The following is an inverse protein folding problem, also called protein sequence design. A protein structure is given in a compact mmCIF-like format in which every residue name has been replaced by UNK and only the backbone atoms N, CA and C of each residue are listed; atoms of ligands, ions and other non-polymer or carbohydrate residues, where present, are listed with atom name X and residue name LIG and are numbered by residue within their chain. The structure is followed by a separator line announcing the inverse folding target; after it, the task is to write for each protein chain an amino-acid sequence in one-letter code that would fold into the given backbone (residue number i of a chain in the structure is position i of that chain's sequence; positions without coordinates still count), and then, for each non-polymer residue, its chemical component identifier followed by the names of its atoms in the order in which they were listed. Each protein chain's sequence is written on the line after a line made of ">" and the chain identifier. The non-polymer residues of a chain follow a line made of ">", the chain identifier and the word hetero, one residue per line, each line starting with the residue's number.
data_IF_110563989735
#
_entry.id   IF_110563989735
#
_cell.length_a   1.000
_cell.length_b   1.000
_cell.length_c   1.000
_cell.angle_alpha   90.00
_cell.angle_beta   90.00
_cell.angle_gamma   90.00
#
_symmetry.space_group_name_H-M   'P 1'
#
loop_
_entity.id
_entity.type
_entity.pdbx_description
1 polymer ?
#
# COMPACT_ATOMS: atom_id res chain seq x y z
N UNK A 1 -7.28 -12.17 5.13
CA UNK A 1 -5.95 -11.83 5.04
C UNK A 1 -5.76 -10.62 5.32
N UNK A 2 -5.22 -10.45 6.01
CA UNK A 2 -4.43 -8.58 6.78
C UNK A 2 -3.49 -7.71 5.69
N UNK A 3 -2.87 -8.43 4.78
CA UNK A 3 -1.77 -7.91 4.09
C UNK A 3 -1.48 -8.38 3.12
N UNK A 4 -0.59 -8.38 2.20
CA UNK A 4 -0.02 -7.85 0.99
C UNK A 4 0.08 -9.82 0.50
N UNK A 5 1.37 -9.86 1.49
CA UNK A 5 1.88 -11.34 1.55
C UNK A 5 0.87 -12.09 1.58
N UNK A 6 -0.38 -12.25 2.90
CA UNK A 6 -1.35 -12.78 3.36
C UNK A 6 -2.18 -13.24 2.04
N UNK A 7 -2.24 -12.27 1.28
CA UNK A 7 -3.09 -12.25 -0.10
C UNK A 7 -2.47 -13.32 -0.77
N UNK A 8 -0.87 -13.23 -1.22
CA UNK A 8 -0.10 -13.64 -2.08
C UNK A 8 -0.03 -15.02 -1.78
N UNK A 9 0.21 -15.46 -0.66
CA UNK A 9 0.44 -16.85 0.12
C UNK A 9 -0.98 -17.93 -0.17
N UNK A 10 -2.01 -17.13 0.14
CA UNK A 10 -3.21 -17.94 -0.13
C UNK A 10 -3.96 -17.76 -1.60
N UNK A 11 -3.32 -16.85 -2.60
CA UNK A 11 -4.05 -16.80 -3.87
C UNK A 11 -3.57 -17.17 -4.92
N UNK A 12 -1.71 -16.92 -4.83
CA UNK A 12 -1.06 -17.02 -5.71
C UNK A 12 -0.59 -15.87 -6.43
N UNK A 13 -1.32 -14.83 -6.24
CA UNK A 13 -1.36 -13.41 -6.85
C UNK A 13 0.18 -12.76 -6.80
N UNK A 14 0.61 -12.10 -7.36
CA UNK A 14 1.98 -12.25 -7.69
C UNK A 14 3.07 -12.89 -7.97
N UNK A 15 2.65 -14.16 -8.16
CA UNK A 15 3.80 -15.04 -8.05
C UNK A 15 4.14 -14.89 -9.65
N UNK A 16 3.15 -14.32 -10.87
CA UNK A 16 3.46 -14.47 -12.52
C UNK A 16 4.47 -13.80 -12.50
N UNK A 17 5.09 -14.17 -13.88
CA UNK A 17 6.31 -13.67 -14.34
C UNK A 17 6.04 -11.97 -14.13
N UNK A 18 5.50 -11.42 -14.13
CA UNK A 18 5.80 -9.88 -14.09
C UNK A 18 5.70 -9.45 -12.40
N UNK A 19 5.75 -10.50 -11.42
CA UNK A 19 6.11 -10.53 -10.00
C UNK A 19 5.55 -9.14 -9.09
N UNK A 20 4.18 -9.35 -9.52
CA UNK A 20 3.17 -8.35 -8.73
C UNK A 20 3.59 -6.73 -9.18
N UNK A 21 4.22 -6.99 -10.55
CA UNK A 21 4.43 -5.34 -10.48
C UNK A 21 2.94 -4.89 -10.85
N UNK A 22 2.02 -5.10 -11.72
CA UNK A 22 0.53 -4.54 -11.47
C UNK A 22 -0.51 -4.84 -10.79
N UNK A 23 -0.47 -6.16 -10.16
CA UNK A 23 -1.80 -6.20 -9.00
C UNK A 23 -1.07 -5.63 -8.07
N UNK A 24 0.20 -6.09 -6.96
CA UNK A 24 0.59 -5.25 -5.84
C UNK A 24 -0.42 -3.96 -5.28
N UNK A 25 -0.17 -3.04 -6.28
CA UNK A 25 -1.44 -1.73 -6.02
C UNK A 25 -2.49 -2.11 -5.52
N UNK A 26 -3.12 -2.92 -6.61
CA UNK A 26 -4.79 -3.04 -6.41
C UNK A 26 -4.87 -3.82 -5.30
N UNK A 27 -4.18 -5.21 -5.09
CA UNK A 27 -4.52 -5.75 -3.78
C UNK A 27 -4.27 -4.56 -2.57
N UNK A 28 -3.51 -4.06 -2.59
CA UNK A 28 -3.36 -2.81 -1.43
C UNK A 28 -4.55 -1.57 -1.54
N UNK A 29 -4.97 -1.58 -2.52
CA UNK A 29 -6.42 -0.76 -2.42
C UNK A 29 -7.38 -1.49 -2.24
N UNK A 30 -7.51 -2.90 -2.98
CA UNK A 30 -8.78 -3.66 -1.90
C UNK A 30 -8.66 -3.52 -0.17
N UNK A 31 -7.52 -4.20 -0.52
CA UNK A 31 -7.49 -4.03 1.53
C UNK A 31 -7.49 -3.03 2.28
N UNK A 32 -7.22 -1.76 1.55
CA UNK A 32 -7.62 -0.47 1.85
C UNK A 32 -9.23 -0.34 2.18
N UNK A 33 -9.74 -0.21 1.28
CA UNK A 33 -11.05 -0.32 1.48
C UNK A 33 -12.11 -1.55 2.51
N UNK A 34 -11.49 -2.43 2.31
CA UNK A 34 -11.66 -3.53 3.21
C UNK A 34 -11.66 -3.44 4.79
N UNK A 35 -10.33 -2.98 5.10
CA UNK A 35 -10.27 -2.68 6.22
C UNK A 35 -10.43 -0.95 6.97
N UNK A 36 -11.25 -0.29 6.35
CA UNK A 36 -10.96 1.15 6.18
C UNK A 36 -10.04 1.76 6.98
N UNK A 37 -8.89 1.48 5.63
CA UNK A 37 -7.66 2.24 6.50
C UNK A 37 -7.21 3.07 5.31
N UNK A 38 -5.98 3.48 5.30
CA UNK A 38 -5.40 4.25 4.09
C UNK A 38 -4.39 3.82 3.49
N UNK A 39 -4.25 3.82 2.00
CA UNK A 39 -3.23 2.81 1.49
C UNK A 39 -2.19 3.06 2.12
N UNK A 40 -1.51 3.79 2.36
CA UNK A 40 0.12 4.01 2.86
C UNK A 40 -0.29 2.99 4.19
N UNK A 41 -0.95 2.69 5.33
CA UNK A 41 -0.76 1.94 5.89
C UNK A 41 -1.46 0.82 5.82
N UNK A 42 -1.30 0.11 4.64
CA UNK A 42 -1.54 -1.07 4.27
C UNK A 42 0.04 -1.77 4.24
N UNK A 43 -0.02 -3.09 5.00
CA UNK A 43 1.56 -3.76 5.15
C UNK A 43 1.73 -4.40 4.08
N UNK A 44 3.16 -5.14 3.99
CA UNK A 44 3.55 -6.27 2.97
C UNK A 44 3.23 -7.59 3.50
N UNK A 45 3.89 -7.26 4.72
CA UNK A 45 4.23 -8.46 6.02
C UNK A 45 4.19 -8.50 7.32
N UNK A 46 3.16 -7.11 7.88
CA UNK A 46 2.74 -6.92 9.41
C UNK A 46 3.45 -5.29 9.59
N UNK A 47 3.57 -5.04 10.54
CA UNK A 47 4.33 -3.64 11.04
C UNK A 47 5.48 -3.47 10.86
N UNK A 48 6.11 -2.23 10.20
CA UNK A 48 7.23 -1.69 9.91
C UNK A 48 7.44 -2.02 8.78
N UNK A 49 6.39 -2.64 7.49
CA UNK A 49 6.29 -3.00 6.10
C UNK A 49 5.08 -2.14 5.61
N UNK A 50 4.76 -0.92 6.06
CA UNK A 50 3.50 0.14 5.54
C UNK A 50 4.56 0.39 4.19
N UNK A 51 2.85 0.73 3.14
CA UNK A 51 3.12 1.17 2.00
C UNK A 51 3.87 2.59 1.68
N UNK A 52 3.85 3.72 2.58
CA UNK A 52 3.76 4.38 2.93
C UNK A 52 3.78 5.10 4.33
N UNK A 53 4.12 6.62 4.07
CA UNK A 53 4.63 7.02 6.02
C UNK A 53 2.84 8.02 6.01
N UNK A 54 2.31 8.42 4.57
CA UNK A 54 1.22 9.14 5.00
C UNK A 54 1.02 10.15 3.49
N UNK A 55 0.39 10.75 3.31
CA UNK A 55 -0.14 11.74 2.54
C UNK A 55 1.12 12.67 2.12
N UNK A 56 1.62 12.19 0.76
CA UNK A 56 3.02 13.05 0.44
C UNK A 56 2.83 14.16 0.21
N UNK A 57 1.31 14.40 -0.71
CA UNK A 57 1.15 16.51 -0.65
C UNK A 57 0.69 16.89 0.15
N UNK A 58 0.73 16.46 1.73
CA UNK A 58 0.43 17.19 2.84
C UNK A 58 2.18 18.10 3.41
N UNK A 59 2.85 17.24 2.36
CA UNK A 59 4.37 18.20 2.89
C UNK A 59 4.19 19.25 1.85
N UNK A 60 3.63 19.65 0.66
CA UNK A 60 3.67 20.34 -0.14
C UNK A 60 2.76 21.72 0.71
N UNK A 61 2.13 21.05 1.38
CA UNK A 61 0.84 22.53 2.11
C UNK A 61 1.68 23.51 2.57
N UNK A 62 3.33 23.87 3.05
CA UNK A 62 3.55 24.51 3.31
C UNK A 62 4.90 25.43 2.87
N UNK A 63 4.67 25.61 1.07
CA UNK A 63 5.90 25.57 0.29
C UNK A 63 5.33 26.66 -0.56
N UNK A 64 3.97 27.96 0.06
CA UNK A 64 3.89 29.05 -0.29
C UNK A 64 4.06 30.47 0.73
N UNK A 65 5.41 30.10 1.04
CA UNK A 65 5.68 31.21 1.86
C UNK A 65 7.47 30.95 2.04
N UNK A 66 7.86 31.79 0.98
CA UNK A 66 8.93 32.58 1.08
C UNK A 66 9.61 33.21 -0.51
N UNK A 67 9.34 34.20 -0.39
CA UNK A 67 9.34 35.07 -1.42
C UNK A 67 10.10 35.17 -2.82
#
# INVERSE_FOLDING_TARGET
>A
AKTIDGVKFRTRAGMGRCQGAFCRLRIAAILARELGKPIWSITVKGTGSELGVGDVKSLLEGEDVAD
#
